data_IF_673047596370
#
_entry.id   IF_673047596370
#
_cell.length_a   1.000
_cell.length_b   1.000
_cell.length_c   1.000
_cell.angle_alpha   90.00
_cell.angle_beta   90.00
_cell.angle_gamma   90.00
#
_symmetry.space_group_name_H-M   'P 1'
#
loop_
_entity.id
_entity.type
_entity.pdbx_description
1 polymer ?
#
# COMPACT_ATOMS: atom_id res chain seq x y z
N UNK A 1 7.19 -55.06 -28.72
CA UNK A 1 6.02 -54.21 -29.49
C UNK A 1 5.37 -53.73 -28.29
N UNK A 2 5.49 -53.03 -27.03
CA UNK A 2 4.96 -52.31 -26.37
C UNK A 2 5.34 -51.12 -25.84
N UNK A 3 6.13 -50.06 -26.42
CA UNK A 3 6.56 -48.99 -26.30
C UNK A 3 6.08 -48.00 -27.22
N UNK A 4 5.39 -48.17 -28.56
CA UNK A 4 4.64 -47.20 -28.97
C UNK A 4 3.25 -47.07 -28.72
N UNK A 5 2.83 -48.41 -28.67
CA UNK A 5 1.18 -48.26 -27.79
C UNK A 5 1.27 -47.08 -26.83
N UNK A 6 2.43 -47.00 -25.64
CA UNK A 6 2.24 -46.45 -24.41
C UNK A 6 2.52 -44.69 -24.75
N UNK A 7 3.55 -44.81 -25.84
CA UNK A 7 3.56 -43.46 -26.35
C UNK A 7 2.68 -42.48 -27.07
N UNK A 8 1.51 -43.18 -27.56
CA UNK A 8 0.41 -43.04 -28.20
C UNK A 8 -1.36 -42.39 -27.20
N UNK A 9 -0.67 -43.28 -26.20
CA UNK A 9 -1.30 -43.10 -25.23
C UNK A 9 -1.14 -42.03 -24.26
N UNK A 10 0.14 -41.89 -23.85
CA UNK A 10 0.56 -40.39 -23.29
C UNK A 10 0.50 -39.67 -23.98
N UNK A 11 0.90 -39.14 -25.63
CA UNK A 11 0.12 -38.97 -26.28
C UNK A 11 -1.69 -37.79 -26.26
N UNK A 12 -2.16 -38.88 -26.02
CA UNK A 12 -3.40 -38.41 -26.31
C UNK A 12 -3.86 -37.98 -25.02
N UNK A 13 -3.48 -38.84 -23.84
CA UNK A 13 -3.71 -37.75 -22.78
C UNK A 13 -2.99 -36.66 -22.58
N UNK A 14 -1.86 -36.22 -23.13
CA UNK A 14 -1.49 -34.93 -22.85
C UNK A 14 -2.29 -33.83 -24.11
N UNK A 15 -2.61 -34.39 -24.92
CA UNK A 15 -4.18 -33.51 -25.84
C UNK A 15 -5.11 -33.09 -24.84
N UNK A 16 -5.46 -34.28 -24.76
CA UNK A 16 -7.03 -34.40 -23.78
C UNK A 16 -6.65 -33.25 -22.47
N UNK A 17 -5.43 -33.31 -21.57
CA UNK A 17 -5.20 -32.41 -20.70
C UNK A 17 -5.40 -30.88 -20.95
N UNK A 18 -4.35 -30.79 -22.30
CA UNK A 18 -3.65 -29.75 -23.04
C UNK A 18 -5.29 -29.11 -23.40
N UNK A 19 -6.26 -29.46 -24.06
CA UNK A 19 -7.34 -29.34 -25.02
C UNK A 19 -8.34 -28.48 -23.50
N UNK A 20 -8.60 -29.72 -22.78
CA UNK A 20 -9.53 -29.42 -21.73
C UNK A 20 -8.99 -28.17 -20.93
N UNK A 21 -7.45 -28.05 -20.38
CA UNK A 21 -7.47 -27.00 -19.70
C UNK A 21 -7.50 -25.66 -20.93
N UNK A 22 -6.96 -25.30 -21.86
CA UNK A 22 -7.49 -24.44 -23.15
C UNK A 22 -8.81 -24.24 -22.84
N UNK A 23 -10.17 -25.51 -23.10
CA UNK A 23 -10.98 -24.77 -23.22
C UNK A 23 -11.81 -24.18 -21.93
N UNK A 24 -11.19 -24.88 -20.37
CA UNK A 24 -11.87 -24.16 -19.46
C UNK A 24 -11.39 -22.72 -19.45
N UNK A 25 -9.84 -22.33 -19.81
CA UNK A 25 -9.28 -20.98 -19.60
C UNK A 25 -9.91 -20.05 -20.33
N UNK A 26 -9.83 -20.32 -21.64
CA UNK A 26 -11.28 -19.36 -22.60
C UNK A 26 -12.44 -19.47 -22.24
N UNK A 27 -13.42 -20.61 -21.70
CA UNK A 27 -14.52 -21.19 -21.30
C UNK A 27 -14.42 -19.42 -19.95
N UNK A 28 -13.72 -19.42 -18.92
CA UNK A 28 -13.48 -19.10 -17.84
C UNK A 28 -13.26 -17.46 -18.26
N UNK A 29 -11.81 -17.04 -19.14
CA UNK A 29 -11.93 -15.60 -19.09
C UNK A 29 -13.30 -15.21 -19.68
N UNK A 30 -13.99 -15.43 -20.93
CA UNK A 30 -15.54 -15.06 -21.54
C UNK A 30 -16.03 -15.03 -20.41
N UNK A 31 -16.68 -15.66 -19.17
CA UNK A 31 -17.39 -15.63 -18.72
C UNK A 31 -17.15 -14.29 -17.59
N UNK A 32 -16.01 -14.26 -17.40
CA UNK A 32 -15.45 -13.64 -16.67
C UNK A 32 -14.82 -13.61 -15.02
N UNK A 33 -15.14 -14.86 -14.74
CA UNK A 33 -14.56 -15.60 -13.15
C UNK A 33 -12.80 -15.81 -13.19
N UNK A 34 -12.63 -15.42 -14.10
CA UNK A 34 -11.22 -15.31 -14.27
C UNK A 34 -10.04 -14.16 -14.40
N UNK A 35 -9.87 -13.39 -14.03
CA UNK A 35 -9.56 -12.30 -13.99
C UNK A 35 -7.99 -11.74 -14.37
N UNK A 36 -7.04 -12.54 -15.12
CA UNK A 36 -5.59 -12.45 -15.64
C UNK A 36 -5.42 -10.69 -15.42
N UNK A 37 -5.90 -10.01 -16.11
CA UNK A 37 -5.67 -8.35 -16.11
C UNK A 37 -6.59 -7.61 -15.41
N UNK A 38 -5.94 -7.09 -14.44
CA UNK A 38 -6.94 -6.34 -13.16
C UNK A 38 -7.58 -4.69 -13.57
N UNK A 39 -8.92 -4.35 -13.56
CA UNK A 39 -9.16 -3.10 -13.94
C UNK A 39 -8.53 -2.26 -13.08
N UNK A 40 -8.29 -0.82 -13.08
CA UNK A 40 -8.20 -0.06 -12.02
C UNK A 40 -9.26 0.01 -11.23
N UNK A 41 -8.69 0.00 -9.82
CA UNK A 41 -9.58 0.94 -9.04
C UNK A 41 -9.56 2.32 -8.44
N UNK A 42 -10.18 2.99 -8.97
CA UNK A 42 -9.96 4.62 -8.46
C UNK A 42 -9.92 5.16 -7.32
N UNK A 43 -9.12 6.11 -6.83
CA UNK A 43 -9.37 6.27 -5.60
C UNK A 43 -10.58 7.30 -5.50
N UNK A 44 -11.46 7.55 -4.14
CA UNK A 44 -12.40 8.30 -4.05
C UNK A 44 -11.81 9.90 -3.62
N UNK A 45 -11.07 9.76 -3.27
CA UNK A 45 -10.76 11.09 -3.14
C UNK A 45 -8.71 11.34 -3.09
N UNK A 46 -8.43 12.50 -3.77
CA UNK A 46 -6.89 12.39 -3.78
C UNK A 46 -6.36 12.65 -2.49
N UNK A 47 -5.40 12.10 -2.27
CA UNK A 47 -4.15 12.00 -1.31
C UNK A 47 -3.71 13.80 -0.73
N UNK A 48 -3.67 14.19 -1.93
CA UNK A 48 -3.30 15.97 -1.51
C UNK A 48 -4.61 16.35 -1.41
N UNK A 49 -5.75 16.33 -0.99
CA UNK A 49 -6.95 16.65 0.17
C UNK A 49 -7.06 15.62 0.94
N UNK A 50 -6.11 15.45 1.62
CA UNK A 50 -6.09 14.44 2.61
C UNK A 50 -6.62 15.80 3.84
N UNK A 51 -7.66 15.12 4.63
CA UNK A 51 -7.90 16.51 5.65
C UNK A 51 -6.73 16.24 6.77
N UNK A 52 -5.93 17.22 6.79
CA UNK A 52 -4.82 17.49 7.96
C UNK A 52 -5.07 17.42 9.49
N UNK A 53 -6.49 17.99 9.55
CA UNK A 53 -6.60 17.90 10.98
C UNK A 53 -7.32 16.65 11.66
N UNK A 54 -7.37 16.17 10.73
CA UNK A 54 -7.46 14.16 11.08
C UNK A 54 -6.16 14.03 11.42
N UNK A 55 -5.03 14.11 11.13
CA UNK A 55 -4.26 13.62 11.66
C UNK A 55 -3.65 14.02 12.92
N UNK A 56 -4.38 14.72 13.86
CA UNK A 56 -4.42 15.22 15.09
C UNK A 56 -4.43 14.08 16.02
N UNK A 57 -3.22 13.86 17.16
CA UNK A 57 -2.45 15.58 17.44
C UNK A 57 -1.04 15.97 16.84
N UNK A 58 -0.80 15.56 15.43
CA UNK A 58 0.55 15.33 14.86
C UNK A 58 0.16 16.74 14.33
N UNK A 59 1.33 17.80 14.03
CA UNK A 59 1.27 18.70 13.23
C UNK A 59 1.86 18.91 11.55
N UNK A 60 0.92 19.34 10.70
CA UNK A 60 1.17 19.26 9.26
C UNK A 60 2.41 20.38 9.12
N UNK A 61 3.78 20.26 9.25
CA UNK A 61 4.68 21.31 8.91
C UNK A 61 4.89 21.50 7.32
N UNK A 62 4.88 21.15 6.73
CA UNK A 62 5.25 21.33 5.23
C UNK A 62 5.12 19.96 4.32
N UNK A 63 5.40 19.83 2.88
CA UNK A 63 5.24 19.41 1.76
C UNK A 63 6.35 18.66 0.53
N UNK A 64 7.06 18.36 0.39
CA UNK A 64 7.81 18.30 -0.60
C UNK A 64 6.99 17.63 -1.78
N UNK A 65 7.48 18.15 -3.16
CA UNK A 65 6.42 17.47 -4.46
C UNK A 65 7.91 16.58 -4.82
N UNK A 66 7.45 15.41 -5.34
CA UNK A 66 8.87 14.81 -6.17
C UNK A 66 9.34 15.53 -7.57
N UNK A 67 10.34 15.71 -7.51
CA UNK A 67 11.19 15.97 -8.80
C UNK A 67 9.95 14.68 -9.98
N UNK A 68 9.99 15.50 -11.54
CA UNK A 68 8.81 14.29 -12.10
C UNK A 68 9.93 13.14 -12.57
N UNK A 69 11.46 13.28 -12.62
CA UNK A 69 12.01 11.93 -12.65
C UNK A 69 11.66 11.31 -11.63
N UNK A 70 11.03 11.38 -10.55
CA UNK A 70 10.80 10.76 -9.77
C UNK A 70 9.24 9.79 -10.01
N UNK A 71 8.74 10.55 -10.11
CA UNK A 71 7.33 10.81 -10.38
C UNK A 71 6.92 9.75 -11.29
N UNK A 72 7.77 9.76 -12.73
CA UNK A 72 7.75 8.68 -13.55
C UNK A 72 8.21 7.45 -12.98
N UNK A 73 9.24 7.04 -12.50
CA UNK A 73 9.83 5.87 -11.90
C UNK A 73 8.57 5.47 -10.76
N UNK A 74 8.19 5.97 -10.04
CA UNK A 74 7.10 5.68 -9.07
C UNK A 74 6.20 5.29 -10.17
N UNK A 75 5.69 5.59 -11.29
CA UNK A 75 4.64 5.16 -12.02
C UNK A 75 2.98 5.40 -11.53
N UNK A 76 3.09 6.57 -10.99
CA UNK A 76 1.61 7.22 -10.40
C UNK A 76 2.04 8.95 -9.51
N UNK A 77 0.96 9.14 -10.54
CA UNK A 77 0.55 11.05 -9.99
C UNK A 77 0.08 11.12 -8.45
N UNK A 78 -0.66 10.00 -7.96
CA UNK A 78 -1.44 9.89 -6.39
C UNK A 78 -0.47 9.41 -5.88
N UNK A 79 0.39 10.20 -5.41
CA UNK A 79 1.10 10.84 -4.19
C UNK A 79 1.40 11.79 -3.02
N UNK A 80 2.01 11.60 -1.79
CA UNK A 80 2.15 12.90 -0.73
C UNK A 80 3.31 12.73 -0.21
N UNK A 81 3.85 13.70 -0.24
CA UNK A 81 5.23 13.46 1.07
C UNK A 81 4.69 15.19 1.72
N UNK A 82 4.71 14.87 3.24
CA UNK A 82 4.39 15.57 3.86
C UNK A 82 5.66 15.01 5.36
N UNK A 83 6.24 16.58 6.07
CA UNK A 83 6.52 16.22 7.03
C UNK A 83 5.22 16.91 8.26
N UNK A 84 5.18 16.28 8.83
CA UNK A 84 4.53 15.95 10.38
C UNK A 84 5.51 16.65 11.39
N UNK A 85 4.98 16.81 12.60
CA UNK A 85 5.31 17.31 13.69
C UNK A 85 4.98 16.50 14.68
N UNK A 86 5.62 16.11 15.85
CA UNK A 86 4.47 15.65 17.04
C UNK A 86 4.49 16.95 18.25
N UNK A 87 3.43 17.18 19.11
CA UNK A 87 3.04 17.90 20.00
C UNK A 87 4.55 18.75 20.59
N UNK A 88 4.65 20.19 20.95
CA UNK A 88 5.56 20.34 21.78
C UNK A 88 5.82 19.54 23.27
N UNK A 89 4.73 18.95 23.81
CA UNK A 89 4.48 18.30 24.88
C UNK A 89 5.04 16.60 25.01
N UNK A 90 5.07 16.04 23.55
CA UNK A 90 5.61 15.06 23.74
C UNK A 90 7.51 14.91 23.86
N UNK A 91 7.61 13.63 24.46
CA UNK A 91 9.03 12.91 24.99
C UNK A 91 10.26 14.00 23.88
N UNK A 92 10.18 13.83 22.66
CA UNK A 92 10.75 13.83 21.59
C UNK A 92 10.58 14.99 20.76
N UNK A 93 9.38 16.18 21.59
CA UNK A 93 10.00 17.47 21.53
C UNK A 93 9.85 18.10 19.92
N UNK A 94 9.09 17.51 18.98
CA UNK A 94 8.80 18.26 17.45
C UNK A 94 9.74 17.69 16.39
N UNK A 95 10.04 16.30 16.85
CA UNK A 95 10.54 15.58 15.93
C UNK A 95 10.17 15.86 14.18
N UNK A 96 10.69 15.58 13.47
CA UNK A 96 10.25 16.00 11.83
C UNK A 96 9.93 14.26 11.73
N UNK A 97 8.52 14.31 10.87
CA UNK A 97 8.31 12.83 10.91
C UNK A 97 8.10 13.23 9.29
N UNK A 98 8.75 12.28 8.53
CA UNK A 98 8.26 11.99 6.90
C UNK A 98 7.04 11.47 6.55
N UNK A 99 6.41 11.95 6.39
CA UNK A 99 5.22 10.64 5.82
C UNK A 99 5.23 10.71 4.36
N UNK A 100 5.08 9.36 3.80
CA UNK A 100 5.12 9.61 2.13
C UNK A 100 3.74 8.24 2.31
N UNK A 101 3.05 8.68 1.25
CA UNK A 101 1.74 7.66 0.70
C UNK A 101 2.12 7.95 -0.87
N UNK A 102 1.98 6.56 -0.88
CA UNK A 102 1.31 6.56 -2.60
C UNK A 102 0.26 5.41 -3.06
N UNK A 103 -0.52 5.87 -4.03
CA UNK A 103 -1.37 4.45 -4.22
C UNK A 103 -1.44 4.44 -5.66
N UNK A 104 -1.71 2.99 -5.71
CA UNK A 104 -1.46 2.43 -7.79
C UNK A 104 -3.13 1.72 -7.54
N UNK A 105 -2.82 1.62 -9.28
CA UNK A 105 -4.20 0.99 -9.53
C UNK A 105 -3.67 0.28 -10.84
N UNK A 106 -5.08 -0.60 -11.07
CA UNK A 106 -4.81 -1.13 -12.54
C UNK A 106 -3.28 -2.06 -12.97
N UNK A 107 -2.39 -2.17 -12.13
CA UNK A 107 -1.25 -2.52 -12.13
C UNK A 107 -0.83 -3.68 -11.48
N UNK A 108 -0.33 -5.21 -11.88
CA UNK A 108 -0.64 -6.56 -11.03
C UNK A 108 1.02 -6.44 -10.62
N UNK A 109 1.94 -6.36 -11.33
CA UNK A 109 3.34 -6.60 -11.54
C UNK A 109 4.40 -5.58 -10.88
N UNK A 110 4.05 -4.29 -11.06
CA UNK A 110 4.89 -3.41 -10.37
C UNK A 110 4.70 -3.16 -9.12
N UNK A 111 5.09 -3.51 -8.47
CA UNK A 111 5.41 -3.22 -6.99
C UNK A 111 6.70 -2.24 -6.71
N UNK A 112 6.98 -0.94 -7.31
CA UNK A 112 8.11 -0.62 -8.11
C UNK A 112 9.18 -0.21 -6.87
N UNK A 113 8.56 0.41 -5.96
CA UNK A 113 9.44 1.22 -4.76
C UNK A 113 9.36 0.82 -3.68
N UNK A 114 10.37 -0.16 -2.96
CA UNK A 114 10.46 -0.58 -1.38
C UNK A 114 11.53 -0.22 -1.24
N UNK A 115 11.89 0.23 0.42
CA UNK A 115 11.87 1.18 0.96
C UNK A 115 13.85 0.76 0.88
N UNK A 116 14.08 -0.45 1.19
CA UNK A 116 14.67 -1.48 1.43
C UNK A 116 16.20 -1.38 -0.23
N UNK A 117 15.27 -1.28 -1.85
CA UNK A 117 15.91 -0.73 -2.68
C UNK A 117 15.90 0.58 -2.96
N UNK A 118 15.50 1.63 -2.61
CA UNK A 118 15.81 3.45 -2.87
C UNK A 118 16.66 3.23 -1.89
N UNK A 119 16.38 3.09 -0.35
CA UNK A 119 17.76 3.50 0.71
C UNK A 119 19.69 3.02 -0.01
N UNK A 120 19.19 1.65 -0.35
CA UNK A 120 20.49 1.25 -0.60
C UNK A 120 21.06 2.17 -2.14
N UNK A 121 19.87 2.21 -3.27
CA UNK A 121 20.70 3.35 -4.26
C UNK A 121 20.58 4.89 -3.53
N UNK A 122 20.85 4.95 -2.65
CA UNK A 122 21.21 6.50 -2.11
C UNK A 122 22.25 5.88 -0.99
N UNK A 123 22.82 4.85 -1.28
CA UNK A 123 24.49 4.75 -0.76
C UNK A 123 23.93 4.48 0.75
N UNK A 124 22.65 4.23 1.41
CA UNK A 124 22.36 3.84 2.97
C UNK A 124 23.26 2.52 3.31
N UNK A 125 24.06 2.09 4.38
CA UNK A 125 24.08 1.23 5.23
C UNK A 125 22.53 0.67 5.97
N UNK A 126 22.03 -0.23 5.61
CA UNK A 126 20.84 -1.53 6.77
C UNK A 126 21.74 -1.70 7.41
N UNK A 127 20.89 -1.64 9.00
CA UNK A 127 21.22 -1.80 10.00
C UNK A 127 20.62 -3.28 10.67
N UNK A 128 18.96 -3.21 10.65
CA UNK A 128 18.51 -3.77 11.29
C UNK A 128 17.05 -3.43 10.32
N UNK A 129 16.43 -5.12 10.39
CA UNK A 129 15.49 -5.18 9.12
C UNK A 129 14.14 -6.41 10.18
N UNK A 130 13.41 -5.98 10.57
CA UNK A 130 12.37 -6.72 11.18
C UNK A 130 10.91 -6.36 10.40
N UNK A 131 10.01 -7.17 10.57
CA UNK A 131 8.40 -7.26 11.11
C UNK A 131 7.56 -7.40 11.89
N UNK A 132 7.27 -6.42 12.29
CA UNK A 132 6.51 -6.01 13.92
C UNK A 132 4.64 -6.33 13.30
N UNK A 133 4.55 -6.72 14.54
CA UNK A 133 2.50 -6.46 14.64
C UNK A 133 1.95 -4.99 15.00
N UNK A 134 1.29 -4.01 14.45
CA UNK A 134 0.85 -2.90 14.66
C UNK A 134 -0.09 -3.26 15.29
N UNK A 135 -0.85 -2.35 16.23
CA UNK A 135 -2.33 -2.54 16.62
C UNK A 135 -2.66 -1.19 16.19
N UNK A 136 -3.97 -1.14 15.93
CA UNK A 136 -4.06 0.22 15.12
C UNK A 136 -5.81 0.81 15.88
N UNK A 137 -6.09 1.00 17.45
CA UNK A 137 -7.46 1.15 17.97
C UNK A 137 -8.03 1.71 17.53
N UNK A 138 -7.39 2.69 16.77
CA UNK A 138 -8.60 3.76 16.47
C UNK A 138 -9.25 3.08 14.67
N UNK A 139 -8.54 2.63 14.11
CA UNK A 139 -8.61 1.43 13.26
C UNK A 139 -9.78 0.58 12.91
N UNK A 140 -9.64 0.22 14.48
CA UNK A 140 -9.77 -1.38 14.88
C UNK A 140 -9.17 -2.44 14.07
N UNK A 141 -7.65 -2.09 13.75
CA UNK A 141 -6.65 -3.05 12.98
C UNK A 141 -5.72 -3.47 13.76
N UNK A 142 -5.37 -4.44 13.33
CA UNK A 142 -3.92 -5.27 13.99
C UNK A 142 -3.07 -5.51 11.95
N UNK A 143 -2.12 -5.09 12.08
CA UNK A 143 -0.95 -4.71 10.38
C UNK A 143 0.12 -5.10 10.85
N UNK A 144 0.78 -5.62 9.86
CA UNK A 144 2.19 -6.05 9.64
C UNK A 144 2.95 -4.85 8.91
N UNK A 145 3.94 -4.17 9.85
CA UNK A 145 4.39 -3.36 9.61
C UNK A 145 6.50 -3.75 9.47
N UNK A 146 7.07 -2.88 8.58
CA UNK A 146 8.01 -3.65 7.97
C UNK A 146 8.83 -2.21 8.32
N UNK A 147 9.90 -2.65 9.63
CA UNK A 147 10.58 -1.98 10.01
C UNK A 147 12.41 -2.01 10.00
N UNK A 148 12.51 -1.00 9.17
CA UNK A 148 14.22 -0.93 8.77
C UNK A 148 14.91 0.30 9.74
N UNK A 149 15.92 0.02 9.67
CA UNK A 149 17.37 0.81 9.96
C UNK A 149 18.12 1.08 9.21
N UNK A 150 18.78 2.43 9.04
CA UNK A 150 19.69 2.88 8.13
C UNK A 150 20.92 3.72 8.82
N UNK A 151 22.12 3.70 8.53
CA UNK A 151 23.06 4.49 8.47
C UNK A 151 22.74 5.41 6.86
N UNK A 152 23.04 6.82 7.24
CA UNK A 152 23.27 7.26 6.18
C UNK A 152 24.99 7.32 5.60
N UNK A 153 24.98 7.51 4.08
CA UNK A 153 26.59 7.53 3.48
C UNK A 153 27.23 8.55 4.32
N UNK A 154 28.15 8.07 5.08
CA UNK A 154 29.20 9.30 5.99
C UNK A 154 28.65 9.69 7.30
N UNK A 155 27.81 9.39 7.71
CA UNK A 155 27.09 9.64 8.62
C UNK A 155 26.26 8.20 9.77
N UNK A 156 27.73 8.23 11.15
CA UNK A 156 27.16 7.43 11.66
C UNK A 156 26.36 7.93 12.98
N UNK A 157 26.72 8.75 13.33
CA UNK A 157 25.93 9.70 14.57
C UNK A 157 24.22 9.31 14.45
N UNK A 158 23.52 9.73 13.17
CA UNK A 158 22.13 9.72 12.65
C UNK A 158 22.04 7.93 12.51
N UNK A 159 21.07 7.85 12.54
CA UNK A 159 20.27 6.43 11.79
C UNK A 159 18.83 7.04 11.28
N UNK A 160 18.47 6.58 10.53
CA UNK A 160 17.26 6.82 9.70
C UNK A 160 16.14 5.16 9.73
N UNK A 161 14.97 6.05 10.62
CA UNK A 161 14.62 4.28 10.67
C UNK A 161 13.41 4.73 9.59
N UNK A 162 13.06 3.45 9.38
CA UNK A 162 11.79 3.94 8.42
C UNK A 162 10.41 2.31 8.47
N UNK A 163 9.15 2.99 8.71
CA UNK A 163 8.27 1.93 9.30
C UNK A 163 7.46 2.25 7.82
N UNK A 164 7.30 1.18 7.48
CA UNK A 164 6.39 0.73 6.19
C UNK A 164 5.60 -0.02 6.46
N UNK A 165 4.23 -0.33 5.32
CA UNK A 165 3.15 -1.60 5.07
C UNK A 165 2.96 -1.02 3.53
N UNK A 166 1.62 -2.13 3.32
CA UNK A 166 0.96 -1.92 1.95
C UNK A 166 -0.43 -2.24 2.19
N UNK A 167 -1.00 -1.55 2.04
CA UNK A 167 -2.98 -1.44 1.63
C UNK A 167 -2.85 -2.25 0.39
N UNK A 168 -3.51 -3.61 -0.09
CA UNK A 168 -3.81 -3.97 -0.92
C UNK A 168 -5.63 -4.59 -0.93
N UNK A 169 -6.35 -4.07 -1.53
CA UNK A 169 -7.59 -4.54 -1.58
C UNK A 169 -8.19 -4.34 -0.19
N UNK A 170 -7.77 -3.45 0.47
CA UNK A 170 -7.99 -3.51 1.86
C UNK A 170 -7.66 -4.29 3.36
N UNK A 171 -6.63 -5.19 2.24
CA UNK A 171 -5.85 -6.45 3.46
C UNK A 171 -4.44 -5.54 3.48
N UNK A 172 -3.64 -5.88 4.41
CA UNK A 172 -2.02 -5.41 4.92
C UNK A 172 -1.30 -6.45 4.34
N UNK A 173 0.34 -5.95 4.10
CA UNK A 173 1.08 -6.50 3.85
C UNK A 173 2.21 -5.92 4.38
N UNK A 174 3.52 -6.24 4.79
CA UNK A 174 4.87 -5.91 5.06
C UNK A 174 5.81 -5.92 3.75
N UNK A 175 5.48 -7.06 2.86
CA UNK A 175 6.51 -7.01 2.13
C UNK A 175 6.02 -7.36 0.70
N UNK A 176 6.44 -6.60 -0.40
CA UNK A 176 6.28 -6.86 -1.38
C UNK A 176 5.87 -8.36 -2.47
N UNK A 177 6.18 -9.44 -1.91
CA UNK A 177 5.83 -10.60 -2.44
C UNK A 177 4.54 -10.78 -1.83
N UNK A 178 4.14 -10.42 -0.68
CA UNK A 178 2.93 -10.30 0.27
C UNK A 178 2.11 -9.67 -0.92
N UNK A 179 1.89 -8.53 -1.21
CA UNK A 179 1.30 -7.69 -2.09
C UNK A 179 1.29 -8.17 -3.63
N UNK A 180 2.35 -8.85 -3.90
CA UNK A 180 2.00 -9.30 -5.63
C UNK A 180 0.94 -10.77 -5.42
N UNK A 181 1.30 -11.85 -4.14
CA UNK A 181 0.46 -12.58 -3.85
C UNK A 181 -0.81 -12.63 -4.00
N UNK A 182 -0.83 -11.31 -3.16
CA UNK A 182 -2.46 -10.58 -2.91
C UNK A 182 -2.75 -10.37 -4.64
N UNK A 183 -2.29 -9.63 -5.04
CA UNK A 183 -2.82 -8.94 -6.44
C UNK A 183 -3.29 -10.24 -7.40
N UNK A 184 -2.64 -11.21 -7.43
CA UNK A 184 -2.68 -12.16 -8.09
C UNK A 184 -4.14 -13.45 -8.20
N UNK A 185 -4.68 -12.64 -6.68
CA UNK A 185 -6.22 -13.31 -6.48
C UNK A 185 -7.05 -13.02 -7.95
N UNK A 186 -7.38 -14.23 -8.66
CA UNK A 186 -8.05 -14.71 -9.72
C UNK A 186 -9.44 -13.97 -9.49
N UNK A 187 -10.10 -13.69 -8.65
CA UNK A 187 -11.53 -13.38 -8.67
C UNK A 187 -11.56 -12.00 -8.47
N UNK A 188 -10.61 -11.50 -8.43
CA UNK A 188 -10.43 -9.78 -7.80
C UNK A 188 -10.66 -9.28 -9.52
N UNK A 189 -11.41 -8.52 -9.71
CA UNK A 189 -11.30 -8.12 -11.16
C UNK A 189 -10.86 -6.58 -11.24
N UNK A 190 -10.52 -5.86 -10.13
CA UNK A 190 -10.32 -4.38 -9.58
C UNK A 190 -9.19 -4.44 -8.95
N UNK A 191 -8.30 -4.15 -8.66
CA UNK A 191 -6.98 -3.85 -8.28
C UNK A 191 -6.62 -2.37 -8.07
N UNK A 192 -6.35 -2.19 -6.46
CA UNK A 192 -5.08 -1.61 -5.92
C UNK A 192 -4.14 -1.84 -5.18
N UNK A 193 -3.49 -1.04 -4.71
CA UNK A 193 -2.00 -1.29 -3.71
C UNK A 193 -1.75 0.25 -2.71
N UNK A 194 -1.66 0.58 -1.75
CA UNK A 194 -1.31 1.73 -1.39
C UNK A 194 -0.08 1.30 -0.47
N UNK A 195 1.36 2.23 -0.89
CA UNK A 195 2.25 1.75 0.32
C UNK A 195 1.76 3.12 1.52
N UNK A 196 2.13 2.79 2.53
CA UNK A 196 2.22 4.20 3.71
C UNK A 196 3.62 3.85 4.11
N UNK A 197 4.48 4.45 3.94
CA UNK A 197 5.75 4.98 4.51
C UNK A 197 6.17 6.05 5.52
N UNK A 198 6.34 5.91 6.82
CA UNK A 198 6.89 6.87 7.93
C UNK A 198 8.01 6.85 7.69
N UNK A 199 8.99 8.10 7.75
CA UNK A 199 10.38 8.18 8.07
C UNK A 199 10.67 9.17 9.34
N UNK A 200 11.90 9.03 10.17
CA UNK A 200 12.44 9.64 11.42
C UNK A 200 14.42 9.44 11.33
N UNK A 201 14.89 10.62 11.48
CA UNK A 201 16.11 10.56 11.68
C UNK A 201 16.13 10.75 13.57
N UNK A 202 16.99 9.81 14.11
CA UNK A 202 17.22 9.71 15.31
C UNK A 202 18.82 9.19 15.53
N UNK A 203 19.00 9.30 17.00
CA UNK A 203 20.46 8.62 17.36
C UNK A 203 20.32 7.37 17.61
N UNK A 204 21.52 6.38 17.39
CA UNK A 204 22.10 5.23 17.23
C UNK A 204 21.13 4.19 18.62
N UNK A 205 21.01 5.20 19.56
CA UNK A 205 20.63 4.84 21.06
C UNK A 205 19.15 5.70 21.30
N UNK A 206 18.67 5.91 20.30
CA UNK A 206 16.89 6.25 20.67
C UNK A 206 16.24 4.96 21.47
N UNK A 207 15.66 5.98 21.96
CA UNK A 207 14.15 4.54 22.85
C UNK A 207 13.32 4.21 21.27
N UNK A 208 13.65 2.66 21.20
CA UNK A 208 12.86 1.79 20.08
C UNK A 208 11.46 2.38 20.31
N UNK A 209 11.48 2.13 21.54
CA UNK A 209 9.76 1.41 21.98
C UNK A 209 8.74 2.90 21.48
N UNK A 210 9.46 3.93 21.74
CA UNK A 210 9.26 5.42 21.72
C UNK A 210 8.69 5.66 20.42
N UNK A 211 10.02 5.26 19.03
CA UNK A 211 9.73 5.39 17.79
C UNK A 211 8.62 4.30 17.24
N UNK A 212 8.50 3.34 17.89
CA UNK A 212 7.53 2.48 17.38
C UNK A 212 5.86 2.81 18.15
N UNK A 213 6.13 3.87 19.03
CA UNK A 213 4.61 3.65 19.69
C UNK A 213 5.03 5.31 18.58
N UNK A 214 5.18 6.26 18.45
CA UNK A 214 4.73 7.39 17.14
C UNK A 214 4.80 7.08 15.72
N UNK A 215 5.13 5.86 15.18
CA UNK A 215 4.97 5.16 14.08
C UNK A 215 3.53 4.53 14.12
N UNK A 216 3.23 3.78 15.18
CA UNK A 216 1.93 3.41 15.36
C UNK A 216 0.84 4.23 15.56
N UNK A 217 0.78 5.34 16.41
CA UNK A 217 0.45 6.53 16.80
C UNK A 217 -0.22 7.22 14.90
N UNK A 218 0.89 7.35 14.29
CA UNK A 218 1.21 8.28 13.05
C UNK A 218 -0.15 7.20 11.93
N UNK A 219 0.51 5.58 12.15
CA UNK A 219 -0.41 4.93 10.79
C UNK A 219 -1.58 4.56 11.43
N UNK A 220 -2.06 4.69 12.57
CA UNK A 220 -3.62 4.86 13.21
C UNK A 220 -4.25 5.65 12.66
N UNK A 221 -3.85 7.11 12.67
CA UNK A 221 -4.44 8.19 11.80
C UNK A 221 -4.44 8.56 10.90
N UNK A 222 -3.42 8.03 10.15
CA UNK A 222 -3.24 7.93 8.93
C UNK A 222 -4.16 6.93 8.02
N UNK A 223 -4.40 5.28 8.54
CA UNK A 223 -4.86 4.64 8.03
C UNK A 223 -6.30 4.88 8.27
N UNK A 224 -6.61 5.06 9.58
CA UNK A 224 -8.04 5.75 9.84
C UNK A 224 -8.78 6.82 8.44
N UNK A 225 -7.94 8.12 8.18
CA UNK A 225 -8.59 8.71 7.40
C UNK A 225 -8.87 8.35 5.91
N UNK A 226 -6.99 7.23 5.47
CA UNK A 226 -7.38 6.84 4.20
C UNK A 226 -8.74 6.19 4.05
N UNK A 227 -9.12 4.98 5.01
CA UNK A 227 -10.12 4.30 4.77
C UNK A 227 -11.46 4.85 5.16
N UNK A 228 -11.40 5.89 5.73
CA UNK A 228 -12.59 7.10 5.54
C UNK A 228 -12.91 7.86 4.68
N UNK A 229 -12.01 8.36 4.01
CA UNK A 229 -12.34 9.41 2.92
C UNK A 229 -11.55 8.84 1.49
N UNK A 230 -10.56 8.12 1.39
CA UNK A 230 -9.73 7.88 0.20
C UNK A 230 -9.98 6.54 -0.58
N UNK A 231 -9.51 5.56 0.07
CA UNK A 231 -9.42 4.51 0.04
C UNK A 231 -10.38 4.11 -0.83
N UNK A 232 -10.69 2.97 -2.11
CA UNK A 232 -11.26 2.25 -2.70
C UNK A 232 -12.65 1.28 -1.18
N UNK A 233 -13.65 1.15 -0.94
CA UNK A 233 -14.50 0.32 -0.45
C UNK A 233 -14.36 -0.87 -0.35
N UNK A 234 -14.33 -1.87 1.05
CA UNK A 234 -13.99 -3.08 1.04
C UNK A 234 -15.20 -3.75 0.11
N UNK A 235 -15.05 -5.17 -0.87
CA UNK A 235 -15.97 -5.41 -2.14
C UNK A 235 -15.64 -5.05 -2.90
N UNK A 236 -14.90 -3.61 -3.46
CA UNK A 236 -14.85 -3.10 -4.48
C UNK A 236 -13.85 -3.67 -5.48
N UNK A 237 -13.13 -4.23 -5.23
CA UNK A 237 -12.37 -5.44 -6.18
C UNK A 237 -12.76 -6.70 -6.53
N UNK A 238 -14.13 -6.37 -6.34
CA UNK A 238 -14.87 -7.63 -7.24
C UNK A 238 -16.31 -6.91 -7.94
N UNK A 239 -15.88 -6.16 -9.06
CA UNK A 239 -17.33 -5.52 -9.90
C UNK A 239 -17.13 -4.37 -9.90
N UNK A 240 -16.08 -4.00 -9.05
CA UNK A 240 -15.60 -2.27 -9.02
C UNK A 240 -16.50 -1.18 -8.43
N UNK A 241 -16.68 -0.23 -8.48
CA UNK A 241 -17.42 1.18 -7.80
C UNK A 241 -18.56 1.02 -8.36
N UNK A 242 -19.85 0.56 -7.40
CA UNK A 242 -20.82 0.85 -7.19
C UNK A 242 -21.45 1.98 -7.70
N UNK A 243 -22.81 1.93 -8.25
CA UNK A 243 -23.46 3.47 -9.03
C UNK A 243 -23.80 3.97 -7.36
N UNK A 244 -24.53 3.38 -6.64
CA UNK A 244 -24.82 3.92 -5.43
C UNK A 244 -23.80 4.58 -4.48
N UNK A 245 -22.59 4.16 -4.88
CA UNK A 245 -21.34 4.84 -3.74
C UNK A 245 -20.22 6.01 -4.49
N UNK A 246 -20.97 6.35 -6.22
CA UNK A 246 -20.95 7.20 -6.73
C UNK A 246 -20.70 8.92 -6.48
N UNK A 247 -22.46 8.84 -5.87
CA UNK A 247 -22.79 10.21 -5.40
C UNK A 247 -22.15 10.69 -4.43
N UNK A 248 -21.56 11.96 -4.78
CA UNK A 248 -21.45 12.64 -3.49
C UNK A 248 -22.23 13.11 -2.84
N UNK A 249 -22.35 12.83 -1.27
CA UNK A 249 -23.32 13.62 -0.27
C UNK A 249 -24.08 14.74 -0.70
N UNK A 250 -24.90 14.10 -0.96
CA UNK A 250 -26.12 15.51 -1.63
C UNK A 250 -26.00 16.16 0.13
N UNK A 251 -26.12 17.58 0.11
CA UNK A 251 -26.17 18.36 1.04
C UNK A 251 -27.53 18.36 1.90
N UNK A 252 -27.56 17.82 2.76
CA UNK A 252 -29.05 17.79 3.54
C UNK A 252 -29.68 18.62 2.95
N UNK A 253 -30.99 18.98 2.41
CA UNK A 253 -32.19 19.63 1.70
C UNK A 253 -32.36 20.66 2.75
N UNK A 254 -31.98 22.06 3.03
CA UNK A 254 -32.70 23.17 3.80
C UNK A 254 -33.90 23.12 3.44
N UNK A 255 -34.63 22.38 4.31
CA UNK A 255 -35.96 22.97 4.24
C UNK A 255 -36.22 24.23 3.88
N UNK A 256 -37.09 24.80 2.92
CA UNK A 256 -37.47 26.40 3.17
C UNK A 256 -39.01 26.28 3.89
N UNK A 257 -38.76 26.35 4.73
CA UNK A 257 -40.29 27.03 5.31
C UNK A 257 -40.73 28.41 5.09
N UNK A 258 -41.52 28.49 3.96
CA UNK A 258 -42.22 30.05 3.66
C UNK A 258 -43.52 29.90 4.59
#
# INVERSE_FOLDING_TARGET
>A
MTSSTRSRVHFVLALVVLGTSAAIMHASQKSGWLQLVKKPLPIRKKLEDMERSALAPLSFVGSHKLPPEVVEELGTEEYINWILKEPTSAPYKGRAINLAITYYTGVVDQVPHVSEECMTQGAFTLDDDEIVEMELPTAGLKIPVHVQTYYPPRDMTLQTYVYYTFSSNGDFFATRNGVRRRNADLFDTHLYYSKIEISFKARPNADRSELDRVARDTLDSVVTELFKSHWPKKGWERGGPRPEDSTPDKPPAVGGSL
#
